data_IF_157541438527
#
_entry.id   IF_157541438527
#
_cell.length_a   1.000
_cell.length_b   1.000
_cell.length_c   1.000
_cell.angle_alpha   90.00
_cell.angle_beta   90.00
_cell.angle_gamma   90.00
#
_symmetry.space_group_name_H-M   'P 1'
#
loop_
_entity.id
_entity.type
_entity.pdbx_description
1 polymer ?
#
# COMPACT_ATOMS: atom_id res chain seq x y z
N UNK A 1 -43.78 -35.02 53.30
CA UNK A 1 -43.39 -35.17 51.78
C UNK A 1 -43.43 -34.80 51.06
N UNK A 2 -41.69 -33.69 51.54
CA UNK A 2 -41.51 -32.53 50.98
C UNK A 2 -40.76 -32.68 49.37
N UNK A 3 -41.06 -32.34 48.70
CA UNK A 3 -40.41 -32.66 47.50
C UNK A 3 -39.84 -31.20 46.94
N UNK A 4 -38.26 -30.65 47.12
CA UNK A 4 -37.34 -30.21 47.01
C UNK A 4 -36.90 -29.92 45.41
N UNK A 5 -37.84 -29.17 44.70
CA UNK A 5 -37.62 -28.43 43.00
C UNK A 5 -36.22 -27.81 43.21
N UNK A 6 -35.00 -28.32 43.01
CA UNK A 6 -34.18 -27.30 42.48
C UNK A 6 -34.18 -26.82 41.05
N UNK A 7 -34.11 -25.50 40.51
CA UNK A 7 -33.98 -24.83 39.89
C UNK A 7 -32.63 -24.98 38.77
N UNK A 8 -32.56 -25.54 37.79
CA UNK A 8 -31.42 -25.37 37.16
C UNK A 8 -30.69 -23.82 36.47
N UNK A 9 -29.58 -23.65 37.14
CA UNK A 9 -28.94 -22.78 36.29
C UNK A 9 -28.62 -23.02 35.08
N UNK A 10 -29.36 -22.54 34.03
CA UNK A 10 -28.94 -22.41 32.36
C UNK A 10 -27.56 -21.14 32.44
N UNK A 11 -26.98 -21.76 32.23
CA UNK A 11 -25.88 -20.96 32.12
C UNK A 11 -25.37 -20.73 30.74
N UNK A 12 -26.02 -19.51 30.07
CA UNK A 12 -25.97 -18.69 28.67
C UNK A 12 -24.68 -18.38 28.86
N UNK A 13 -23.90 -19.33 27.84
CA UNK A 13 -22.23 -19.02 27.08
C UNK A 13 -22.72 -17.91 26.24
N UNK A 14 -22.80 -16.67 26.25
CA UNK A 14 -22.12 -15.59 25.49
C UNK A 14 -21.18 -16.00 24.69
N UNK A 15 -20.96 -16.39 23.93
CA UNK A 15 -19.97 -16.28 22.45
C UNK A 15 -19.77 -15.15 22.02
N UNK A 16 -19.15 -14.18 22.39
CA UNK A 16 -18.11 -13.01 21.81
C UNK A 16 -17.54 -13.34 20.85
N UNK A 17 -18.40 -13.02 19.78
CA UNK A 17 -17.75 -13.53 18.26
C UNK A 17 -16.70 -11.91 17.82
N UNK A 18 -15.64 -11.51 18.54
CA UNK A 18 -15.09 -10.49 18.26
C UNK A 18 -14.68 -11.03 16.72
N UNK A 19 -15.41 -9.55 15.94
CA UNK A 19 -14.93 -9.85 14.51
C UNK A 19 -14.07 -8.95 14.67
N UNK A 20 -13.28 -9.62 14.40
CA UNK A 20 -11.88 -8.81 13.83
C UNK A 20 -11.70 -8.32 12.63
N UNK A 21 -11.98 -7.18 12.22
CA UNK A 21 -12.13 -6.41 11.19
C UNK A 21 -10.21 -6.39 10.48
N UNK A 22 -10.12 -6.96 9.47
CA UNK A 22 -8.94 -7.38 9.08
C UNK A 22 -9.47 -5.87 8.49
N UNK A 23 -8.06 -4.93 8.53
CA UNK A 23 -7.93 -4.08 7.71
C UNK A 23 -7.94 -4.46 6.67
N UNK A 24 -8.86 -4.51 5.92
CA UNK A 24 -8.09 -4.47 4.03
C UNK A 24 -7.19 -3.45 3.84
N UNK A 25 -6.27 -4.20 3.85
CA UNK A 25 -4.72 -3.25 3.49
C UNK A 25 -4.99 -2.55 2.14
N UNK A 26 -4.72 -1.58 1.71
CA UNK A 26 -4.84 -1.38 0.55
C UNK A 26 -4.06 -2.22 -0.52
N UNK A 27 -4.66 -3.08 -1.36
CA UNK A 27 -4.21 -3.94 -2.42
C UNK A 27 -3.54 -3.08 -2.69
N UNK A 28 -3.29 -2.07 -3.23
CA UNK A 28 -2.22 -0.30 -3.70
C UNK A 28 -0.80 0.20 -3.45
N UNK A 29 -0.84 -0.70 -2.22
CA UNK A 29 0.68 -0.17 -1.90
C UNK A 29 0.25 1.07 -0.79
N UNK A 30 1.36 2.03 -0.28
CA UNK A 30 1.22 3.14 0.76
C UNK A 30 0.59 4.19 0.09
N UNK A 31 0.00 5.24 0.80
CA UNK A 31 -0.60 6.37 0.24
C UNK A 31 -0.01 6.69 -0.86
N UNK A 32 -0.97 7.23 -2.35
CA UNK A 32 0.06 7.72 -3.24
C UNK A 32 0.34 6.76 -4.66
N UNK A 33 0.41 5.21 -4.02
CA UNK A 33 1.80 4.65 -5.00
C UNK A 33 0.48 4.03 -5.77
N UNK A 34 -0.94 3.84 -5.91
CA UNK A 34 -2.11 3.24 -6.59
C UNK A 34 -1.78 4.76 -8.24
N UNK A 35 -1.11 6.04 -7.75
CA UNK A 35 -1.50 6.88 -8.99
C UNK A 35 -0.27 6.68 -9.88
N UNK A 36 1.16 6.07 -9.60
CA UNK A 36 2.27 5.60 -10.32
C UNK A 36 1.78 4.78 -10.97
N UNK A 37 1.19 3.16 -10.50
CA UNK A 37 0.32 2.07 -11.35
C UNK A 37 -0.14 2.52 -12.85
N UNK A 38 -1.04 3.53 -12.79
CA UNK A 38 -2.05 4.11 -13.77
C UNK A 38 -0.79 4.43 -15.41
N UNK A 39 0.29 5.00 -14.68
CA UNK A 39 1.09 4.88 -16.16
C UNK A 39 2.55 3.81 -16.17
N UNK A 40 2.98 3.64 -14.75
CA UNK A 40 3.89 2.83 -14.70
C UNK A 40 3.45 1.29 -14.68
N UNK A 41 2.91 0.61 -15.52
CA UNK A 41 2.45 -0.60 -15.47
C UNK A 41 3.39 -1.84 -14.48
N UNK A 42 2.70 -2.36 -13.84
CA UNK A 42 3.17 -3.51 -13.07
C UNK A 42 3.72 -4.56 -14.39
N UNK A 43 3.59 -5.17 -15.74
CA UNK A 43 3.76 -5.63 -16.19
C UNK A 43 4.27 -5.36 -17.38
N UNK A 44 4.98 -5.99 -17.73
CA UNK A 44 6.21 -5.26 -19.18
C UNK A 44 5.45 -5.42 -20.54
N UNK A 45 5.08 -3.79 -20.66
CA UNK A 45 4.79 -3.14 -21.79
C UNK A 45 6.02 -2.89 -22.76
N UNK A 46 5.75 -3.84 -24.31
CA UNK A 46 6.87 -3.56 -24.98
C UNK A 46 6.26 -2.48 -26.01
N UNK A 47 7.76 -1.58 -26.35
CA UNK A 47 7.79 -0.19 -26.50
C UNK A 47 7.08 1.00 -26.19
N UNK A 48 7.02 0.56 -24.58
CA UNK A 48 6.70 1.51 -23.98
C UNK A 48 7.74 2.26 -23.38
N UNK A 49 7.58 3.77 -23.82
CA UNK A 49 8.28 5.11 -23.32
C UNK A 49 8.75 5.11 -22.00
N UNK A 50 7.27 4.85 -21.26
CA UNK A 50 6.75 5.02 -19.42
C UNK A 50 7.75 3.64 -18.79
N UNK A 51 8.95 3.70 -18.12
CA UNK A 51 9.23 2.99 -17.43
C UNK A 51 9.12 2.26 -16.78
N UNK A 52 9.20 0.56 -17.01
CA UNK A 52 8.54 -0.26 -15.41
C UNK A 52 9.42 0.14 -14.30
N UNK A 53 9.03 0.44 -13.20
CA UNK A 53 9.40 0.79 -11.92
C UNK A 53 8.98 -0.22 -10.58
N UNK A 54 8.23 -1.56 -10.75
CA UNK A 54 8.08 -2.47 -10.13
C UNK A 54 9.82 -3.38 -10.14
N UNK A 55 9.75 -3.72 -9.10
CA UNK A 55 11.62 -4.53 -8.69
C UNK A 55 12.48 -3.69 -8.86
N UNK A 56 12.74 -2.10 -9.09
CA UNK A 56 13.76 -1.26 -9.07
C UNK A 56 14.17 -1.49 -8.18
N UNK A 57 15.63 -0.99 -7.59
CA UNK A 57 16.33 -0.72 -6.25
C UNK A 57 15.75 0.27 -6.04
N UNK A 58 15.00 0.37 -4.49
CA UNK A 58 14.07 1.67 -3.53
C UNK A 58 15.15 2.68 -3.57
N UNK A 59 16.72 2.94 -3.47
CA UNK A 59 17.76 3.59 -3.91
C UNK A 59 17.44 4.81 -4.63
N UNK A 60 17.49 3.82 -6.21
CA UNK A 60 17.36 4.86 -7.25
C UNK A 60 16.05 5.21 -7.81
N UNK A 61 14.95 4.55 -7.26
CA UNK A 61 13.68 5.14 -7.51
C UNK A 61 13.24 6.75 -6.51
N UNK A 62 13.88 6.71 -5.27
CA UNK A 62 14.14 7.80 -4.37
C UNK A 62 14.65 8.73 -4.67
N UNK A 63 16.11 8.40 -6.05
CA UNK A 63 16.88 9.06 -6.66
C UNK A 63 16.47 10.22 -7.42
N UNK A 64 15.58 9.15 -8.81
CA UNK A 64 14.77 9.81 -9.68
C UNK A 64 13.74 10.46 -8.83
N UNK A 65 13.04 10.47 -7.79
CA UNK A 65 11.93 11.60 -7.38
C UNK A 65 12.38 12.72 -7.14
N UNK A 66 13.43 12.17 -6.12
CA UNK A 66 13.93 13.68 -5.85
C UNK A 66 14.72 14.82 -7.11
N UNK A 67 15.18 14.62 -7.87
CA UNK A 67 15.65 15.20 -9.40
C UNK A 67 14.64 14.98 -10.01
N UNK A 68 13.62 14.78 -10.55
CA UNK A 68 12.08 15.34 -10.59
C UNK A 68 11.79 16.06 -9.88
N UNK A 69 11.41 16.29 -8.70
CA UNK A 69 11.42 17.35 -7.70
C UNK A 69 11.87 18.14 -7.70
N UNK A 70 12.76 18.26 -8.21
CA UNK A 70 13.89 19.15 -7.65
C UNK A 70 14.04 19.94 -9.34
N UNK A 71 14.10 19.47 -10.02
CA UNK A 71 14.08 20.04 -11.38
C UNK A 71 15.77 19.89 -11.97
N UNK A 72 16.41 18.98 -11.11
CA UNK A 72 17.62 18.75 -11.57
C UNK A 72 17.59 18.01 -12.95
N UNK A 73 16.61 17.28 -13.22
CA UNK A 73 16.08 15.83 -14.24
C UNK A 73 15.24 16.56 -14.79
N UNK A 74 15.39 17.33 -15.83
CA UNK A 74 14.23 17.78 -16.64
C UNK A 74 12.91 16.88 -16.95
N UNK A 75 11.94 16.86 -16.94
CA UNK A 75 10.42 16.05 -17.44
C UNK A 75 9.18 16.48 -16.99
N UNK A 76 8.35 16.90 -17.88
CA UNK A 76 7.56 17.31 -17.87
C UNK A 76 6.30 16.97 -17.20
N UNK A 77 5.77 15.82 -16.98
CA UNK A 77 5.08 15.15 -16.12
C UNK A 77 5.41 14.32 -14.96
N UNK A 78 6.45 13.85 -14.88
CA UNK A 78 7.02 13.19 -13.20
C UNK A 78 7.80 14.38 -12.69
N UNK A 79 8.23 15.37 -13.21
CA UNK A 79 8.24 16.69 -12.29
C UNK A 79 7.20 17.72 -11.51
N UNK A 80 5.82 17.71 -12.27
CA UNK A 80 4.76 17.95 -11.47
C UNK A 80 4.31 16.85 -10.39
N UNK A 81 4.47 15.44 -10.37
CA UNK A 81 3.89 14.48 -10.20
C UNK A 81 5.10 14.36 -8.91
N UNK A 82 5.94 14.65 -9.09
CA UNK A 82 7.02 14.03 -7.94
C UNK A 82 7.01 15.52 -6.71
N UNK A 83 6.85 16.81 -7.09
CA UNK A 83 5.96 17.67 -6.47
C UNK A 83 4.82 17.57 -4.95
N UNK A 84 4.28 16.49 -5.60
CA UNK A 84 3.03 16.09 -4.89
C UNK A 84 3.66 15.23 -3.86
N UNK A 85 4.65 15.31 -3.21
CA UNK A 85 5.34 13.66 -2.52
C UNK A 85 6.31 14.96 -1.51
N UNK A 86 6.26 14.44 -0.63
CA UNK A 86 7.77 14.62 0.20
C UNK A 86 8.68 13.47 0.54
N UNK A 87 9.93 13.55 1.58
CA UNK A 87 10.74 12.63 1.18
C UNK A 87 10.26 11.33 2.12
N UNK A 88 9.49 11.43 3.25
CA UNK A 88 8.77 10.18 3.63
C UNK A 88 7.90 9.45 2.74
N UNK A 89 6.82 9.99 2.03
CA UNK A 89 6.28 9.44 0.96
C UNK A 89 6.80 8.66 -0.25
N UNK A 90 7.99 9.68 -0.73
CA UNK A 90 8.74 9.09 -1.80
C UNK A 90 9.78 7.82 -1.16
N UNK A 91 10.00 7.60 0.11
CA UNK A 91 10.79 6.42 0.73
C UNK A 91 9.60 5.65 1.13
N UNK A 92 8.54 5.76 1.18
CA UNK A 92 7.61 4.27 1.45
C UNK A 92 7.43 3.99 0.41
N UNK A 93 6.93 4.76 -0.70
CA UNK A 93 6.31 4.04 -2.18
C UNK A 93 7.75 3.69 -3.31
N UNK A 94 9.12 4.27 -2.61
CA UNK A 94 10.29 3.91 -3.73
C UNK A 94 10.05 2.14 -2.34
N UNK A 95 10.31 1.83 -1.72
CA UNK A 95 10.41 0.98 -0.51
C UNK A 95 8.88 -0.53 -1.34
N UNK A 96 8.20 0.34 -1.56
CA UNK A 96 7.00 -0.84 -2.20
C UNK A 96 7.04 -1.12 -3.10
N UNK A 97 7.53 -0.59 -4.08
CA UNK A 97 7.97 -0.58 -5.50
C UNK A 97 9.06 -1.35 -5.55
N UNK A 98 10.24 -1.38 -5.19
CA UNK A 98 11.10 -2.23 -4.83
C UNK A 98 11.01 -3.89 -4.53
N UNK A 99 10.05 -3.69 -3.83
CA UNK A 99 9.39 -4.96 -3.11
C UNK A 99 8.45 -6.10 -4.07
N UNK A 100 7.69 -5.74 -5.41
CA UNK A 100 7.40 -5.82 -6.11
C UNK A 100 7.67 -6.89 -7.22
N UNK A 101 7.25 -7.66 -7.58
CA UNK A 101 7.89 -8.97 -8.28
C UNK A 101 7.96 -7.79 -9.71
N UNK A 102 9.46 -8.38 -10.88
CA UNK A 102 10.13 -7.84 -12.19
C UNK A 102 8.83 -8.26 -12.99
#
# INVERSE_FOLDING_TARGET
>A
MHRLLLPGLAAALLLAGGSTWAADRPSGGPPGASSCTGCHASAKITDSVIPRIAGRKAADIVTFMREYRSGAWPSSVMGRIAKGFDDQQIDAIAAWFAAQPE
#
